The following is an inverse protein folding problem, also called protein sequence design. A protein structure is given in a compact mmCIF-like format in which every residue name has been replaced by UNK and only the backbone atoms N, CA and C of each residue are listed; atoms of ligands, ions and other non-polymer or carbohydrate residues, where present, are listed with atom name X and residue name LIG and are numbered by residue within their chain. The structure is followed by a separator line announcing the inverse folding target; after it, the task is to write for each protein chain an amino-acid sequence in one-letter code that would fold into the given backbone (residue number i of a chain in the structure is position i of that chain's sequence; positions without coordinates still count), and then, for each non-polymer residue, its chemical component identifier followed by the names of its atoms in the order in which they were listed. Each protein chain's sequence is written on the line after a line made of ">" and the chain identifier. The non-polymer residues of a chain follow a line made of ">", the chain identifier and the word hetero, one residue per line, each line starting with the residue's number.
data_IF_435982338527
#
_entry.id   IF_435982338527
#
_cell.length_a   1.000
_cell.length_b   1.000
_cell.length_c   1.000
_cell.angle_alpha   90.00
_cell.angle_beta   90.00
_cell.angle_gamma   90.00
#
_symmetry.space_group_name_H-M   'P 1'
#
loop_
_entity.id
_entity.type
_entity.pdbx_description
1 polymer ?
#
# COMPACT_ATOMS: atom_id res chain seq x y z
N UNK A 1 -13.52 26.63 -55.88
CA UNK A 1 -14.47 25.73 -55.79
C UNK A 1 -13.84 24.46 -56.52
N UNK A 2 -14.20 23.22 -55.19
CA UNK A 2 -15.42 22.22 -55.49
C UNK A 2 -15.11 21.34 -56.42
N UNK A 3 -14.80 20.02 -56.47
CA UNK A 3 -14.82 19.23 -55.45
C UNK A 3 -13.76 17.96 -56.22
N UNK A 4 -13.40 17.47 -55.22
CA UNK A 4 -12.73 15.86 -55.61
C UNK A 4 -13.55 15.07 -55.63
N UNK A 5 -14.17 14.67 -56.57
CA UNK A 5 -14.79 12.74 -56.99
C UNK A 5 -14.48 12.16 -56.20
N UNK A 6 -14.59 11.84 -54.96
CA UNK A 6 -14.16 10.34 -54.54
C UNK A 6 -15.27 9.75 -54.78
N UNK A 7 -14.85 8.96 -55.33
CA UNK A 7 -15.82 7.18 -55.98
C UNK A 7 -16.01 6.77 -54.48
N UNK A 8 -17.19 6.57 -54.20
CA UNK A 8 -17.24 5.46 -53.19
C UNK A 8 -18.15 4.02 -54.37
N UNK A 9 -18.20 2.86 -53.62
CA UNK A 9 -18.59 1.91 -54.15
C UNK A 9 -19.12 1.55 -52.47
N UNK A 10 -20.16 1.24 -52.74
CA UNK A 10 -21.04 1.25 -51.63
C UNK A 10 -21.28 -0.43 -51.22
N UNK A 11 -20.65 -0.72 -50.33
CA UNK A 11 -20.52 -2.50 -49.78
C UNK A 11 -21.11 -2.19 -48.25
N UNK A 12 -21.82 -2.04 -48.08
CA UNK A 12 -21.91 -1.83 -46.24
C UNK A 12 -23.49 -3.32 -46.15
N UNK A 13 -22.68 -4.74 -46.03
CA UNK A 13 -23.18 -5.39 -45.23
C UNK A 13 -22.02 -6.07 -44.10
N UNK A 14 -23.11 -6.29 -43.35
CA UNK A 14 -22.26 -6.68 -42.02
C UNK A 14 -21.33 -8.30 -41.68
N UNK A 15 -20.35 -7.56 -40.91
CA UNK A 15 -19.84 -8.32 -39.81
C UNK A 15 -20.04 -7.15 -38.11
N UNK A 16 -20.87 -7.63 -37.61
CA UNK A 16 -20.60 -7.01 -36.11
C UNK A 16 -19.89 -7.63 -35.39
N UNK A 17 -18.64 -6.65 -35.28
CA UNK A 17 -17.40 -6.83 -34.01
C UNK A 17 -17.67 -5.85 -33.29
N UNK A 18 -18.50 -5.42 -32.10
CA UNK A 18 -18.37 -5.47 -31.54
C UNK A 18 -17.31 -4.15 -30.70
N UNK A 19 -17.78 -3.36 -30.95
CA UNK A 19 -18.00 -1.69 -29.76
C UNK A 19 -18.31 -2.07 -28.51
N UNK A 20 -18.13 -3.07 -28.34
CA UNK A 20 -18.62 -3.32 -26.48
C UNK A 20 -16.82 -3.04 -26.02
N UNK A 21 -16.96 -1.92 -24.66
CA UNK A 21 -16.48 -2.19 -23.42
C UNK A 21 -14.78 -2.54 -23.16
N UNK A 22 -13.77 -1.78 -23.75
CA UNK A 22 -12.41 -1.35 -23.82
C UNK A 22 -12.16 -0.33 -22.97
N UNK A 23 -12.84 0.46 -22.77
CA UNK A 23 -12.85 1.71 -21.82
C UNK A 23 -12.70 1.19 -20.18
N UNK A 24 -12.33 -0.01 -19.80
CA UNK A 24 -12.78 -0.33 -18.07
C UNK A 24 -12.04 -1.33 -18.02
N UNK A 25 -10.61 -0.52 -17.31
CA UNK A 25 -9.75 -1.28 -16.99
C UNK A 25 -10.06 -1.47 -15.56
N UNK A 26 -10.50 -2.62 -14.82
CA UNK A 26 -9.92 -2.52 -13.26
C UNK A 26 -9.03 -1.95 -12.54
N UNK A 27 -9.11 -0.61 -12.07
CA UNK A 27 -8.07 0.02 -11.05
C UNK A 27 -7.50 -1.51 -10.57
N UNK A 28 -6.10 -1.77 -10.64
CA UNK A 28 -5.25 -2.57 -10.27
C UNK A 28 -5.37 -1.94 -8.50
N UNK A 29 -5.36 -2.33 -7.50
CA UNK A 29 -5.28 -1.97 -6.17
C UNK A 29 -3.75 -2.18 -5.84
N UNK A 30 -3.06 -0.60 -6.48
CA UNK A 30 -1.89 -0.58 -6.44
C UNK A 30 -1.77 -0.28 -4.66
N UNK A 31 -0.83 -1.22 -3.40
CA UNK A 31 -0.62 -1.00 -2.17
C UNK A 31 0.12 0.12 -2.44
N UNK A 32 -0.90 1.00 -1.47
CA UNK A 32 -0.38 2.40 -1.40
C UNK A 32 1.16 2.04 0.24
N UNK A 33 1.79 2.01 -0.58
CA UNK A 33 3.03 2.04 0.88
C UNK A 33 3.00 3.39 0.84
N UNK A 34 2.18 2.97 2.27
CA UNK A 34 2.08 4.30 2.95
C UNK A 34 3.39 5.47 3.12
N UNK A 35 3.43 6.93 3.16
CA UNK A 35 3.91 7.56 3.86
C UNK A 35 4.18 7.23 4.98
N UNK A 36 5.91 7.12 5.20
CA UNK A 36 6.10 7.17 6.47
C UNK A 36 5.28 7.71 7.72
N UNK A 37 4.69 6.30 8.22
CA UNK A 37 3.65 6.22 9.74
C UNK A 37 5.35 6.34 10.70
N UNK A 38 4.33 7.43 11.73
CA UNK A 38 5.96 6.89 12.69
C UNK A 38 5.48 5.67 13.35
N UNK A 39 6.53 4.84 13.33
CA UNK A 39 6.92 3.99 13.82
C UNK A 39 7.32 3.95 15.72
N UNK A 40 6.93 2.97 15.94
CA UNK A 40 7.47 2.46 17.41
C UNK A 40 8.65 2.08 17.21
N UNK A 41 8.99 1.48 18.36
CA UNK A 41 10.58 0.55 18.33
C UNK A 41 10.09 -0.20 19.36
N UNK A 42 10.63 -1.59 18.67
CA UNK A 42 9.98 -2.64 19.07
C UNK A 42 11.54 -3.59 20.08
N UNK A 43 11.79 -4.31 20.63
CA UNK A 43 12.87 -5.08 21.39
C UNK A 43 12.39 -6.60 20.65
N UNK A 44 13.16 -6.71 19.98
CA UNK A 44 12.58 -8.33 19.42
C UNK A 44 12.86 -9.94 20.14
N UNK A 45 13.66 -9.18 21.76
CA UNK A 45 13.48 -10.47 22.27
C UNK A 45 12.33 -11.33 23.02
N UNK A 46 12.21 -12.30 22.72
CA UNK A 46 11.39 -13.03 23.41
C UNK A 46 10.64 -12.63 24.32
N UNK A 47 11.46 -12.13 25.30
CA UNK A 47 10.80 -11.57 26.95
C UNK A 47 10.22 -10.00 26.68
N UNK A 48 10.34 -9.76 25.76
CA UNK A 48 10.05 -8.25 25.25
C UNK A 48 8.37 -7.84 25.08
N UNK A 49 7.85 -7.32 26.12
CA UNK A 49 6.70 -7.16 25.98
C UNK A 49 5.55 -5.85 25.27
N UNK A 50 6.83 -4.97 25.38
CA UNK A 50 6.28 -3.36 25.25
C UNK A 50 6.76 -2.77 24.23
N UNK A 51 6.17 -2.07 23.24
CA UNK A 51 6.89 -1.07 22.21
C UNK A 51 6.99 0.48 23.01
N UNK A 52 7.61 1.35 22.15
CA UNK A 52 8.08 2.77 22.64
C UNK A 52 7.88 3.44 21.67
N UNK A 53 7.96 4.72 21.66
CA UNK A 53 7.73 5.69 20.87
C UNK A 53 9.22 6.13 20.53
N UNK A 54 10.19 6.36 21.89
CA UNK A 54 11.33 6.14 21.90
C UNK A 54 12.89 5.63 22.57
N UNK A 55 13.66 5.47 21.83
CA UNK A 55 14.92 4.82 23.03
C UNK A 55 15.09 5.35 24.72
N UNK A 56 14.04 4.69 25.16
CA UNK A 56 14.19 5.20 26.68
C UNK A 56 14.76 3.79 27.73
N UNK A 57 14.97 4.20 28.89
CA UNK A 57 15.75 3.43 30.15
C UNK A 57 15.34 1.61 29.67
N UNK A 58 14.20 1.89 29.91
CA UNK A 58 14.07 0.15 29.34
C UNK A 58 14.27 -0.66 28.32
N UNK A 59 13.74 -0.01 26.92
CA UNK A 59 14.74 0.08 25.92
C UNK A 59 16.37 -0.34 25.70
N UNK A 60 16.64 1.12 26.33
CA UNK A 60 18.15 1.36 26.35
C UNK A 60 19.24 -0.47 26.75
N UNK A 61 18.49 -1.30 27.63
CA UNK A 61 18.85 -2.50 28.04
C UNK A 61 18.24 -3.71 27.51
N UNK A 62 17.64 -3.29 26.12
CA UNK A 62 17.74 -4.69 25.18
C UNK A 62 18.84 -5.08 24.75
N UNK A 63 19.11 -6.44 24.47
CA UNK A 63 20.32 -6.99 23.91
C UNK A 63 20.31 -7.77 22.92
N UNK A 64 18.78 -7.61 21.97
CA UNK A 64 18.53 -7.93 20.68
C UNK A 64 18.28 -7.11 20.14
N UNK A 65 17.95 -7.37 18.84
CA UNK A 65 17.67 -6.47 17.73
C UNK A 65 16.51 -5.09 18.07
N UNK A 66 16.36 -4.02 17.78
CA UNK A 66 15.30 -3.20 17.84
C UNK A 66 14.98 -2.94 16.87
N UNK A 67 13.52 -3.15 16.38
CA UNK A 67 12.83 -3.10 15.01
C UNK A 67 11.75 -1.69 15.23
N UNK A 68 11.86 -0.66 14.04
CA UNK A 68 10.91 0.36 13.99
C UNK A 68 9.39 -0.54 13.54
N UNK A 69 8.13 -0.67 14.10
CA UNK A 69 7.31 -1.22 13.14
C UNK A 69 6.31 -0.54 13.21
N UNK A 70 4.69 -0.36 12.61
CA UNK A 70 3.91 0.08 13.06
C UNK A 70 2.93 -0.17 14.33
N UNK A 71 2.39 0.73 14.86
CA UNK A 71 1.35 0.31 16.30
C UNK A 71 0.60 -0.66 16.17
N UNK A 72 -0.21 -0.96 14.87
CA UNK A 72 -0.99 -1.73 14.65
C UNK A 72 0.01 -3.21 14.25
N UNK A 73 1.19 -3.56 13.69
CA UNK A 73 2.22 -4.86 13.89
C UNK A 73 2.51 -4.84 15.04
N UNK A 74 2.86 -3.85 16.24
CA UNK A 74 3.14 -4.42 17.60
C UNK A 74 2.32 -4.97 18.31
N UNK A 75 1.25 -4.45 18.21
CA UNK A 75 -0.12 -4.73 19.36
C UNK A 75 -0.45 -6.32 18.37
N UNK A 76 -0.27 -6.53 17.18
CA UNK A 76 -0.49 -7.80 16.48
C UNK A 76 0.59 -9.05 16.85
N UNK A 77 1.95 -8.61 17.17
CA UNK A 77 2.69 -9.03 17.96
C UNK A 77 2.37 -9.29 19.67
N UNK A 78 1.60 -8.89 19.82
CA UNK A 78 1.38 -9.20 21.39
C UNK A 78 1.90 -7.71 22.09
N UNK A 79 2.58 -6.92 21.91
CA UNK A 79 3.19 -6.02 22.43
C UNK A 79 1.97 -4.83 23.26
N UNK A 80 2.61 -4.44 24.22
CA UNK A 80 1.92 -3.57 24.78
C UNK A 80 2.37 -2.18 24.62
N UNK A 81 1.96 -0.81 25.07
CA UNK A 81 2.48 0.56 25.09
C UNK A 81 3.50 0.00 25.85
N UNK A 82 4.78 1.29 26.18
CA UNK A 82 5.31 1.20 26.92
C UNK A 82 4.72 2.29 28.18
N UNK A 83 4.51 1.91 29.51
CA UNK A 83 4.23 2.84 30.48
C UNK A 83 5.15 3.90 30.98
N UNK A 84 5.94 4.06 30.12
CA UNK A 84 7.01 5.08 30.53
C UNK A 84 7.13 6.55 29.25
N UNK A 85 7.21 5.63 27.82
CA UNK A 85 7.22 6.57 26.72
C UNK A 85 6.40 6.38 25.93
N UNK A 86 5.45 5.96 26.35
CA UNK A 86 4.12 5.66 24.97
C UNK A 86 2.99 6.22 25.96
#
# INVERSE_FOLDING_TARGET
>A
MRHFRVLIPRVITTVLISWCALHGAPRAMVPQASAHAAGVLVCMSPEAYAYHDHVCRGLARCRAEVWTVSVQRAVAMGRKPCGYCY
#
